data_IF_093000623330
#
_entry.id   IF_093000623330
#
_cell.length_a   1.000
_cell.length_b   1.000
_cell.length_c   1.000
_cell.angle_alpha   90.00
_cell.angle_beta   90.00
_cell.angle_gamma   90.00
#
_symmetry.space_group_name_H-M   'P 1'
#
loop_
_entity.id
_entity.type
_entity.pdbx_description
1 polymer ?
#
# COMPACT_ATOMS: atom_id res chain seq x y z
N UNK A 1 53.62 -15.24 5.58
CA UNK A 1 52.85 -14.34 4.54
C UNK A 1 51.13 -14.79 4.72
N UNK A 2 50.26 -14.17 4.64
CA UNK A 2 48.88 -14.31 5.30
C UNK A 2 48.13 -15.05 4.08
N UNK A 3 47.01 -15.51 4.14
CA UNK A 3 46.33 -15.70 3.27
C UNK A 3 45.47 -16.44 3.81
N UNK A 4 43.93 -15.85 4.00
CA UNK A 4 42.65 -15.97 4.90
C UNK A 4 41.72 -16.31 4.05
N UNK A 5 41.04 -17.41 3.98
CA UNK A 5 39.80 -17.80 3.15
C UNK A 5 38.42 -17.47 4.03
N UNK A 6 37.91 -16.47 3.12
CA UNK A 6 36.70 -16.12 3.98
C UNK A 6 35.70 -17.01 3.19
N UNK A 7 35.08 -17.88 3.85
CA UNK A 7 33.84 -18.73 3.57
C UNK A 7 32.58 -17.72 3.68
N UNK A 8 32.51 -17.37 2.38
CA UNK A 8 31.05 -16.75 1.94
C UNK A 8 29.79 -18.44 2.67
N UNK A 9 29.24 -17.42 3.43
CA UNK A 9 28.01 -17.96 3.80
C UNK A 9 26.84 -18.09 2.55
N UNK A 10 26.84 -18.90 1.51
CA UNK A 10 25.46 -18.85 0.93
C UNK A 10 24.15 -19.31 1.27
N UNK A 11 23.22 -18.21 1.69
CA UNK A 11 21.88 -18.43 2.05
C UNK A 11 21.13 -19.39 1.19
N UNK A 12 20.81 -20.12 1.40
CA UNK A 12 20.10 -21.25 0.66
C UNK A 12 18.68 -21.11 1.27
N UNK A 13 17.68 -21.04 0.80
CA UNK A 13 16.16 -21.15 1.29
C UNK A 13 15.99 -22.37 0.58
N UNK A 14 16.13 -23.64 1.07
CA UNK A 14 15.46 -24.86 0.36
C UNK A 14 13.97 -24.68 0.85
N UNK A 15 12.75 -24.78 0.19
CA UNK A 15 11.52 -25.07 0.45
C UNK A 15 11.60 -26.67 0.44
N UNK A 16 11.16 -27.93 0.77
CA UNK A 16 11.34 -29.01 0.42
C UNK A 16 9.73 -29.94 0.59
N UNK A 17 9.31 -29.40 -0.94
CA UNK A 17 7.91 -30.04 -1.02
C UNK A 17 7.75 -29.54 -2.39
N UNK A 18 8.19 -30.83 -3.45
CA UNK A 18 7.35 -31.51 -4.24
C UNK A 18 8.39 -32.13 -5.39
N UNK A 19 8.28 -33.57 -5.29
CA UNK A 19 8.84 -34.37 -6.53
C UNK A 19 7.54 -34.28 -7.41
N UNK A 20 8.04 -34.73 -8.70
CA UNK A 20 7.59 -34.92 -10.03
C UNK A 20 6.66 -34.05 -10.95
N UNK A 21 6.44 -34.02 -11.89
CA UNK A 21 7.59 -34.18 -13.09
C UNK A 21 6.44 -34.23 -14.46
N UNK A 22 5.88 -33.87 -15.35
CA UNK A 22 5.94 -33.55 -16.85
C UNK A 22 5.82 -32.50 -17.26
N UNK A 23 6.53 -32.09 -18.70
CA UNK A 23 6.57 -31.44 -19.72
C UNK A 23 5.49 -31.67 -20.90
N UNK A 24 4.64 -30.67 -20.97
CA UNK A 24 3.69 -30.72 -22.30
C UNK A 24 4.20 -29.31 -23.11
N UNK A 25 4.87 -29.10 -23.84
CA UNK A 25 4.49 -27.63 -25.02
C UNK A 25 2.95 -27.43 -25.75
N UNK A 26 2.88 -26.15 -25.82
CA UNK A 26 1.52 -25.78 -26.45
C UNK A 26 2.53 -24.68 -27.21
N UNK A 27 2.34 -24.64 -28.35
CA UNK A 27 2.72 -23.44 -29.08
C UNK A 27 1.52 -21.30 -28.62
N UNK A 28 2.44 -20.88 -28.39
CA UNK A 28 2.15 -19.26 -28.39
C UNK A 28 1.70 -19.28 -29.87
N UNK A 29 0.68 -18.54 -30.20
CA UNK A 29 0.16 -18.08 -31.21
C UNK A 29 0.12 -16.54 -31.31
N UNK A 30 1.10 -15.91 -31.81
CA UNK A 30 1.35 -14.72 -32.14
C UNK A 30 -0.26 -13.77 -32.30
N UNK A 31 -1.03 -13.10 -31.62
CA UNK A 31 -1.46 -12.25 -32.52
C UNK A 31 -1.52 -10.24 -31.69
N UNK A 32 -1.99 -9.79 -32.80
CA UNK A 32 -1.04 -8.30 -33.04
C UNK A 32 -1.75 -7.41 -31.99
N UNK A 33 -1.38 -6.42 -31.51
CA UNK A 33 -1.87 -5.15 -30.88
C UNK A 33 -3.09 -4.48 -31.42
N UNK A 34 -3.72 -4.23 -31.14
CA UNK A 34 -4.99 -3.06 -31.67
C UNK A 34 -4.12 -1.28 -30.98
N UNK A 35 -4.38 -0.71 -32.26
CA UNK A 35 -4.02 0.37 -32.22
C UNK A 35 -5.36 1.09 -32.09
N UNK A 36 -5.03 2.13 -31.02
CA UNK A 36 -6.55 2.69 -30.35
C UNK A 36 -6.20 4.44 -31.55
N UNK A 37 -7.76 4.43 -32.33
CA UNK A 37 -7.97 5.42 -32.72
C UNK A 37 -8.17 6.94 -32.31
N UNK A 38 -7.43 8.10 -32.72
CA UNK A 38 -7.43 9.05 -31.47
C UNK A 38 -8.71 10.09 -32.27
N UNK A 39 -9.71 10.25 -31.15
CA UNK A 39 -11.04 11.20 -31.66
C UNK A 39 -10.35 12.43 -32.18
N UNK A 40 -10.81 12.79 -33.14
CA UNK A 40 -10.85 14.15 -33.81
C UNK A 40 -11.93 14.82 -33.27
N UNK A 41 -12.23 15.94 -32.06
CA UNK A 41 -13.21 17.21 -32.54
C UNK A 41 -13.17 17.79 -33.55
N UNK A 42 -14.36 17.44 -34.13
CA UNK A 42 -15.02 19.08 -35.24
C UNK A 42 -15.51 20.19 -34.65
N UNK A 43 -15.01 20.83 -34.76
CA UNK A 43 -15.39 22.16 -34.35
C UNK A 43 -16.60 22.60 -35.32
N UNK A 44 -17.50 22.99 -34.98
CA UNK A 44 -18.85 22.91 -35.62
C UNK A 44 -19.47 24.41 -35.40
N UNK A 45 -19.03 25.57 -36.04
CA UNK A 45 -19.96 26.87 -35.96
C UNK A 45 -21.20 26.71 -35.30
N UNK A 46 -21.62 27.99 -34.90
CA UNK A 46 -22.91 28.68 -33.91
C UNK A 46 -23.32 29.53 -33.42
N UNK A 47 -22.50 30.49 -32.91
CA UNK A 47 -23.39 31.52 -31.94
C UNK A 47 -23.97 32.64 -32.92
N UNK A 48 -25.37 32.48 -32.48
CA UNK A 48 -26.28 33.70 -33.09
C UNK A 48 -27.14 33.96 -32.20
N UNK A 49 -27.16 34.71 -31.33
CA UNK A 49 -28.50 35.32 -30.91
C UNK A 49 -29.51 35.27 -30.38
N UNK A 50 -29.85 35.12 -28.97
CA UNK A 50 -31.16 35.79 -28.78
C UNK A 50 -31.60 36.57 -27.67
N UNK A 51 -31.36 37.77 -27.42
CA UNK A 51 -31.70 38.77 -26.17
C UNK A 51 -33.09 38.86 -25.98
N UNK A 52 -33.77 39.13 -24.86
CA UNK A 52 -34.91 39.79 -25.03
C UNK A 52 -36.06 38.57 -24.80
N UNK A 53 -36.93 38.70 -23.37
CA UNK A 53 -37.93 39.11 -22.93
C UNK A 53 -38.53 37.98 -21.65
N UNK A 54 -38.38 38.35 -20.71
CA UNK A 54 -39.59 38.40 -19.69
C UNK A 54 -38.95 39.55 -18.57
N UNK A 55 -39.93 40.83 -17.92
CA UNK A 55 -39.99 41.08 -16.77
C UNK A 55 -41.11 40.95 -16.25
N UNK A 56 -41.54 40.21 -15.34
CA UNK A 56 -42.47 39.63 -14.82
C UNK A 56 -42.48 38.52 -13.93
N UNK A 57 -42.07 38.01 -12.72
CA UNK A 57 -42.66 37.44 -11.50
C UNK A 57 -41.75 37.26 -10.31
N UNK A 58 -41.94 38.53 -9.71
CA UNK A 58 -42.00 39.05 -8.31
C UNK A 58 -43.25 37.90 -7.51
N UNK A 59 -42.75 36.58 -7.54
CA UNK A 59 -43.79 35.89 -6.81
C UNK A 59 -43.42 33.77 -7.16
N UNK A 60 -42.30 33.83 -6.31
CA UNK A 60 -41.99 32.01 -6.29
C UNK A 60 -40.69 32.01 -5.35
N UNK A 61 -40.66 32.99 -4.76
CA UNK A 61 -40.07 32.67 -3.13
C UNK A 61 -40.42 31.54 -1.91
N UNK A 62 -39.51 30.78 -2.67
CA UNK A 62 -40.45 29.32 -2.08
C UNK A 62 -39.71 28.02 -2.23
N UNK A 63 -39.23 27.83 -3.70
CA UNK A 63 -38.64 26.72 -4.06
C UNK A 63 -37.42 26.64 -4.70
N UNK A 64 -36.59 27.70 -4.32
CA UNK A 64 -35.09 27.91 -4.91
C UNK A 64 -34.41 27.45 -2.92
N UNK A 65 -35.02 27.36 -2.46
CA UNK A 65 -34.52 27.02 -1.52
C UNK A 65 -34.39 25.45 -0.67
N UNK A 66 -34.35 24.35 -1.53
CA UNK A 66 -34.21 23.27 -1.61
C UNK A 66 -33.28 22.26 -2.52
N UNK A 67 -32.29 23.49 -2.98
CA UNK A 67 -30.97 23.45 -3.69
C UNK A 67 -29.94 23.12 -2.16
N UNK A 68 -30.51 22.35 -1.57
CA UNK A 68 -29.38 22.17 -0.74
C UNK A 68 -28.14 21.89 -0.70
N UNK A 69 -27.38 22.66 0.27
CA UNK A 69 -26.17 22.20 0.11
C UNK A 69 -25.84 21.05 0.54
N UNK A 70 -25.58 19.93 -0.66
CA UNK A 70 -25.03 18.98 -0.53
C UNK A 70 -23.57 19.89 -0.86
N UNK A 71 -23.13 20.83 0.21
CA UNK A 71 -21.72 20.21 0.22
C UNK A 71 -21.38 18.82 0.63
N UNK A 72 -21.34 18.38 -0.79
CA UNK A 72 -20.85 17.38 -1.13
C UNK A 72 -19.04 17.20 -0.26
N UNK A 73 -19.64 16.78 1.03
CA UNK A 73 -18.75 16.64 1.96
C UNK A 73 -17.27 15.66 1.01
N UNK A 74 -16.18 16.55 0.52
CA UNK A 74 -14.79 15.68 -0.03
C UNK A 74 -14.61 14.98 0.65
N UNK A 75 -14.78 13.65 -0.13
CA UNK A 75 -14.71 12.29 0.50
C UNK A 75 -12.88 12.67 1.23
N UNK A 76 -12.17 11.78 1.98
CA UNK A 76 -10.80 11.83 3.04
C UNK A 76 -10.61 11.26 1.97
N UNK A 77 -9.03 12.64 1.66
CA UNK A 77 -8.15 12.07 0.91
C UNK A 77 -6.82 11.32 1.74
N UNK A 78 -6.89 10.42 1.14
CA UNK A 78 -5.64 8.77 1.60
C UNK A 78 -4.62 8.83 0.80
N UNK A 79 -3.51 9.02 1.70
CA UNK A 79 -2.51 8.78 0.88
C UNK A 79 -2.10 7.29 0.97
N UNK A 80 -1.60 6.76 -0.12
CA UNK A 80 -1.17 5.19 -0.43
C UNK A 80 -0.55 5.32 -0.68
N UNK A 81 0.72 4.93 0.13
CA UNK A 81 2.54 4.93 0.01
C UNK A 81 2.99 2.97 -0.40
N UNK A 82 3.15 3.16 -1.84
CA UNK A 82 3.94 1.80 -2.54
C UNK A 82 5.05 1.65 -2.44
N UNK A 83 5.42 0.15 -2.55
CA UNK A 83 7.06 -0.13 -2.86
C UNK A 83 7.62 -1.25 -3.31
N UNK A 84 6.59 -1.18 -4.96
CA UNK A 84 7.11 -1.68 -5.95
C UNK A 84 5.67 -2.68 -6.57
N UNK A 85 5.64 -3.99 -6.92
CA UNK A 85 4.62 -4.59 -7.95
C UNK A 85 4.77 -5.72 -7.84
N UNK A 86 4.63 -6.51 -6.61
CA UNK A 86 5.12 -8.21 -6.32
C UNK A 86 5.54 -8.03 -4.96
N UNK A 87 4.86 -9.78 -4.55
CA UNK A 87 4.90 -9.62 -2.86
C UNK A 87 6.91 -9.73 -2.44
N UNK A 88 7.56 -10.54 -3.24
CA UNK A 88 8.58 -10.43 -2.85
C UNK A 88 9.97 -9.47 -3.76
N UNK A 89 9.30 -8.21 -3.55
CA UNK A 89 10.36 -7.37 -4.16
C UNK A 89 9.39 -5.98 -4.44
N UNK A 90 8.41 -5.76 -3.98
CA UNK A 90 7.72 -4.57 -3.72
C UNK A 90 5.99 -4.52 -3.50
N UNK A 91 5.37 -4.14 -3.34
CA UNK A 91 3.85 -4.27 -2.84
C UNK A 91 2.95 -5.39 -2.98
N UNK A 92 2.90 -6.21 -1.47
CA UNK A 92 1.97 -7.28 -2.65
C UNK A 92 0.66 -6.86 -2.66
N UNK A 93 0.71 -7.15 -4.52
CA UNK A 93 -0.75 -6.95 -5.09
C UNK A 93 -2.22 -6.72 -4.26
N UNK A 94 -2.37 -7.87 -3.56
CA UNK A 94 -3.54 -8.40 -3.17
C UNK A 94 -4.31 -7.26 -2.30
N UNK A 95 -2.95 -6.71 -0.93
CA UNK A 95 -3.14 -6.45 -0.08
C UNK A 95 -3.51 -4.91 -0.50
N UNK A 96 -2.67 -4.15 -1.51
CA UNK A 96 -2.63 -3.01 -2.11
C UNK A 96 -3.97 -2.63 -2.91
N UNK A 97 -4.71 -3.89 -3.96
CA UNK A 97 -6.46 -3.66 -4.32
C UNK A 97 -6.69 -3.55 -3.38
N UNK A 98 -6.84 -4.36 -2.33
CA UNK A 98 -7.90 -4.64 -0.88
C UNK A 98 -8.08 -3.12 -0.14
N UNK A 99 -6.79 -2.77 -0.16
CA UNK A 99 -6.85 -1.05 0.36
C UNK A 99 -7.52 0.06 -0.77
N UNK A 100 -6.98 -0.34 -2.16
CA UNK A 100 -7.63 1.25 -2.74
C UNK A 100 -9.58 0.70 -2.94
N UNK A 101 -9.59 -0.95 -3.03
CA UNK A 101 -11.03 -0.79 -3.04
C UNK A 101 -12.00 -0.77 -2.24
N UNK A 102 -11.26 -0.73 -0.34
CA UNK A 102 -11.91 -0.38 0.53
C UNK A 102 -12.19 0.89 0.89
N UNK A 103 -11.39 1.54 0.44
CA UNK A 103 -10.93 2.94 0.51
C UNK A 103 -12.34 3.79 -0.59
N UNK A 104 -12.30 3.36 -1.55
CA UNK A 104 -13.32 3.29 -2.51
C UNK A 104 -14.82 3.48 -1.97
N UNK A 105 -14.98 2.47 -1.08
CA UNK A 105 -16.39 1.93 -0.78
C UNK A 105 -16.81 3.18 0.24
N UNK A 106 -15.61 3.62 1.18
CA UNK A 106 -15.72 4.19 2.45
C UNK A 106 -16.05 5.87 1.39
N UNK A 107 -16.02 5.89 0.35
CA UNK A 107 -16.23 6.97 -0.33
C UNK A 107 -14.50 8.17 0.11
N UNK A 108 -13.87 7.60 0.24
CA UNK A 108 -12.32 8.34 0.43
C UNK A 108 -12.00 8.34 -0.92
N UNK A 109 -11.17 8.99 -1.42
CA UNK A 109 -10.43 9.95 -2.27
C UNK A 109 -8.62 8.96 -1.95
N UNK A 110 -8.17 8.05 -2.57
CA UNK A 110 -6.73 7.39 -2.60
C UNK A 110 -6.27 8.62 -4.06
N UNK A 111 -4.87 8.57 -2.46
CA UNK A 111 -3.82 9.78 -3.71
C UNK A 111 -2.74 8.40 -3.34
N UNK A 112 -2.35 7.66 -4.55
CA UNK A 112 -0.89 6.98 -4.44
C UNK A 112 0.54 7.56 -4.49
N UNK A 113 0.95 7.22 -3.88
CA UNK A 113 2.65 7.54 -4.17
C UNK A 113 3.59 6.49 -4.22
N UNK A 114 5.05 6.44 -4.36
CA UNK A 114 6.31 5.70 -4.36
C UNK A 114 7.25 6.36 -4.66
N UNK A 115 8.23 6.19 -4.03
CA UNK A 115 9.89 6.57 -3.74
C UNK A 115 10.15 6.37 -5.28
N UNK A 116 10.85 7.36 -5.84
CA UNK A 116 11.76 7.27 -6.95
C UNK A 116 13.08 6.37 -6.99
N UNK A 117 13.04 5.58 -6.85
CA UNK A 117 14.28 4.90 -6.52
C UNK A 117 14.82 3.30 -6.98
N UNK A 118 15.73 2.59 -6.93
CA UNK A 118 15.68 1.40 -7.52
C UNK A 118 15.21 0.07 -6.71
N UNK A 119 14.71 -0.72 -6.80
CA UNK A 119 14.11 -1.87 -6.12
C UNK A 119 15.73 -2.77 -6.01
N UNK A 120 15.71 -2.88 -4.84
CA UNK A 120 16.85 -3.69 -4.05
C UNK A 120 17.29 -5.08 -4.59
N UNK A 121 16.08 -5.77 -5.28
CA UNK A 121 16.34 -7.19 -5.77
C UNK A 121 14.85 -6.86 -6.66
N UNK A 122 15.16 -8.03 -7.98
CA UNK A 122 14.48 -7.99 -8.89
C UNK A 122 13.79 -9.44 -8.99
N UNK A 123 12.52 -10.14 -8.63
CA UNK A 123 12.21 -11.25 -7.93
C UNK A 123 11.52 -12.06 -8.82
N UNK A 124 12.21 -13.25 -9.67
CA UNK A 124 11.27 -14.25 -10.35
C UNK A 124 10.54 -15.20 -9.39
N UNK A 125 9.24 -14.49 -9.34
CA UNK A 125 7.89 -14.86 -8.89
C UNK A 125 7.59 -16.42 -8.44
N UNK A 126 8.10 -16.81 -10.03
CA UNK A 126 7.85 -18.46 -9.95
C UNK A 126 8.68 -19.25 -9.56
N UNK A 127 9.78 -18.84 -9.35
CA UNK A 127 11.00 -19.66 -8.94
C UNK A 127 11.02 -19.18 -7.57
N UNK A 128 10.69 -18.11 -6.94
CA UNK A 128 11.22 -17.17 -5.52
C UNK A 128 12.88 -16.77 -5.65
N UNK A 129 13.55 -16.79 -6.61
CA UNK A 129 14.94 -16.26 -6.94
C UNK A 129 15.23 -14.83 -7.70
N UNK A 130 15.87 -13.93 -7.10
CA UNK A 130 16.30 -13.08 -7.84
C UNK A 130 16.83 -13.15 -9.20
N UNK A 131 17.01 -11.96 -9.83
CA UNK A 131 17.52 -11.84 -11.05
C UNK A 131 18.35 -11.04 -10.97
N UNK A 132 18.81 -11.17 -12.46
CA UNK A 132 19.72 -9.73 -13.06
C UNK A 132 19.36 -8.73 -13.45
N UNK A 133 18.08 -8.65 -13.53
CA UNK A 133 17.25 -7.37 -13.96
C UNK A 133 17.52 -6.25 -12.96
N UNK A 134 17.32 -4.93 -13.31
CA UNK A 134 16.95 -3.69 -12.55
C UNK A 134 15.95 -2.98 -12.64
N UNK A 135 14.81 -2.86 -11.88
CA UNK A 135 13.26 -2.30 -11.86
C UNK A 135 13.23 -0.95 -11.02
N UNK A 136 12.28 0.12 -11.06
CA UNK A 136 12.63 1.47 -10.06
C UNK A 136 11.24 1.00 -9.44
N UNK A 137 11.17 1.65 -8.28
CA UNK A 137 9.85 0.85 -7.15
C UNK A 137 8.72 1.85 -7.57
N UNK A 138 8.62 3.60 -8.19
CA UNK A 138 7.63 4.18 -8.31
C UNK A 138 7.66 3.41 -9.97
N UNK A 139 8.21 3.33 -10.73
CA UNK A 139 7.56 3.07 -12.18
C UNK A 139 7.06 1.55 -12.26
N UNK A 140 7.08 0.62 -11.15
CA UNK A 140 6.54 -0.97 -11.01
C UNK A 140 5.26 -0.99 -9.89
N UNK A 141 5.75 0.49 -9.10
CA UNK A 141 3.67 0.36 -8.37
C UNK A 141 3.07 1.33 -9.54
N UNK A 142 3.01 2.28 -10.39
CA UNK A 142 2.40 2.42 -11.56
C UNK A 142 1.59 1.52 -12.45
N UNK A 143 2.07 0.10 -11.77
CA UNK A 143 1.44 -0.93 -12.74
C UNK A 143 -0.18 -0.74 -11.36
N UNK A 144 0.28 -1.06 -10.38
CA UNK A 144 -1.32 -1.23 -9.71
C UNK A 144 -1.81 0.19 -9.37
N UNK A 145 -1.45 1.46 -9.76
CA UNK A 145 -1.90 2.77 -9.45
C UNK A 145 -2.91 2.87 -11.05
N UNK A 146 -2.44 2.17 -12.01
CA UNK A 146 -2.97 2.03 -13.67
C UNK A 146 -2.69 3.94 -14.03
N UNK A 147 -1.13 4.03 -13.72
CA UNK A 147 -0.52 5.40 -14.16
C UNK A 147 -0.40 6.68 -13.03
N UNK A 148 -1.92 6.20 -12.37
CA UNK A 148 -1.77 7.86 -11.65
C UNK A 148 -1.68 7.49 -9.93
N UNK A 149 -0.29 7.84 -10.15
CA UNK A 149 1.01 7.96 -9.05
C UNK A 149 1.61 9.02 -8.90
N UNK A 150 2.36 9.28 -7.94
CA UNK A 150 3.12 10.45 -7.96
C UNK A 150 4.66 9.64 -7.21
N UNK A 151 5.06 10.84 -7.51
CA UNK A 151 6.69 10.44 -6.66
C UNK A 151 6.54 10.73 -4.96
N UNK A 152 7.23 9.85 -4.00
CA UNK A 152 6.72 10.15 -2.57
C UNK A 152 7.32 11.97 -2.14
N UNK A 153 8.58 12.00 -3.00
CA UNK A 153 9.06 13.44 -2.46
C UNK A 153 8.24 14.89 -2.57
N UNK A 154 7.31 14.57 -3.24
CA UNK A 154 5.80 15.46 -4.13
C UNK A 154 5.08 15.39 -2.92
N UNK A 155 5.00 14.57 -1.89
CA UNK A 155 3.86 14.26 -0.88
C UNK A 155 3.89 15.53 0.59
N UNK A 156 2.52 16.30 0.39
CA UNK A 156 2.18 17.46 0.89
C UNK A 156 1.58 16.85 1.99
N UNK A 157 1.50 16.52 3.02
CA UNK A 157 0.56 15.92 4.60
C UNK A 157 -0.14 16.66 4.53
N UNK A 158 -0.17 18.27 4.41
CA UNK A 158 -1.71 19.15 4.55
C UNK A 158 -3.05 18.75 4.02
N UNK A 159 -2.40 18.72 2.62
CA UNK A 159 -3.70 17.87 1.36
C UNK A 159 -4.17 16.65 2.09
N UNK A 160 -3.92 15.97 2.46
CA UNK A 160 -3.99 14.57 3.14
C UNK A 160 -4.36 14.31 3.93
N UNK A 161 -5.60 13.25 4.79
CA UNK A 161 -6.42 13.15 5.83
C UNK A 161 -5.72 11.66 6.68
N UNK A 162 -5.29 11.04 5.91
CA UNK A 162 -4.41 9.60 6.45
C UNK A 162 -3.69 9.31 5.44
N UNK A 163 -2.84 8.14 5.70
CA UNK A 163 -2.10 7.10 5.40
C UNK A 163 -2.39 6.03 5.61
N UNK A 164 -1.62 5.03 4.34
CA UNK A 164 -1.88 3.62 4.36
C UNK A 164 -0.68 3.16 3.57
N UNK A 165 0.10 2.05 4.37
CA UNK A 165 1.03 1.50 3.87
C UNK A 165 1.08 0.12 3.98
N UNK A 166 0.54 -0.97 2.63
CA UNK A 166 0.66 -2.11 2.33
C UNK A 166 1.55 -2.91 2.59
N UNK A 167 1.65 -4.28 2.66
CA UNK A 167 2.78 -4.91 3.05
C UNK A 167 3.48 -5.38 1.76
N UNK A 168 4.27 -6.73 1.54
CA UNK A 168 5.05 -7.02 0.70
C UNK A 168 6.43 -7.12 1.13
N UNK A 169 7.30 -7.44 0.86
CA UNK A 169 8.59 -7.35 0.89
C UNK A 169 9.34 -6.23 0.41
N UNK A 170 9.11 -5.66 -0.59
CA UNK A 170 9.34 -4.27 -0.95
C UNK A 170 9.30 -3.39 0.57
N UNK A 171 8.20 -3.40 1.09
CA UNK A 171 8.30 -2.73 2.74
C UNK A 171 9.62 -3.12 3.20
N UNK A 172 9.98 -3.85 3.20
CA UNK A 172 11.24 -4.51 4.21
C UNK A 172 12.58 -4.50 3.31
N UNK A 173 12.60 -3.99 2.13
CA UNK A 173 13.45 -3.88 0.94
C UNK A 173 13.98 -2.82 0.69
N UNK A 174 12.76 -2.21 0.34
CA UNK A 174 13.02 -0.77 -0.62
C UNK A 174 12.63 0.04 0.21
N UNK A 175 11.53 -0.12 1.45
CA UNK A 175 11.20 1.25 2.42
C UNK A 175 12.12 1.23 3.76
N UNK A 176 12.68 0.05 3.91
CA UNK A 176 13.68 0.07 4.94
C UNK A 176 14.71 -0.80 4.69
N UNK A 177 16.14 -1.28 5.66
CA UNK A 177 16.13 -2.66 5.36
C UNK A 177 16.06 -3.43 6.04
N UNK A 178 14.75 -3.74 6.72
CA UNK A 178 14.76 -4.52 7.12
C UNK A 178 15.13 -6.51 7.17
N UNK A 179 15.02 -6.76 5.70
CA UNK A 179 14.66 -8.06 5.19
C UNK A 179 16.66 -8.24 5.71
N UNK A 180 17.47 -7.08 5.86
CA UNK A 180 18.99 -7.66 5.78
C UNK A 180 19.47 -7.31 7.20
N UNK A 181 18.64 -6.72 7.91
CA UNK A 181 19.23 -6.02 9.16
C UNK A 181 18.31 -6.08 10.41
N UNK A 182 16.91 -6.66 10.49
CA UNK A 182 15.76 -6.88 10.98
C UNK A 182 16.01 -5.77 11.69
N UNK A 183 16.34 -6.27 13.26
CA UNK A 183 15.71 -4.84 14.38
C UNK A 183 16.72 -3.30 14.73
N UNK A 184 18.00 -3.79 13.40
CA UNK A 184 18.92 -2.99 13.29
C UNK A 184 18.90 -1.78 11.97
N UNK A 185 17.43 -2.25 11.16
CA UNK A 185 17.43 -1.67 9.82
C UNK A 185 16.74 -0.24 10.06
N UNK A 186 17.14 0.56 8.91
CA UNK A 186 17.11 1.89 8.56
C UNK A 186 15.59 1.36 7.78
N UNK A 187 14.77 3.04 8.24
CA UNK A 187 13.73 3.30 7.16
C UNK A 187 13.97 4.27 6.47
N UNK A 188 13.95 4.39 5.07
CA UNK A 188 14.12 5.19 4.00
C UNK A 188 13.87 6.74 4.56
N UNK A 189 14.78 7.31 4.11
CA UNK A 189 14.87 8.80 4.97
C UNK A 189 13.49 9.49 4.87
N UNK A 190 12.47 9.63 3.03
CA UNK A 190 11.79 9.74 2.50
C UNK A 190 10.55 9.42 3.38
N UNK A 191 10.38 8.22 3.54
CA UNK A 191 9.26 7.22 4.29
C UNK A 191 9.13 7.58 5.66
N UNK A 192 10.54 7.46 6.52
CA UNK A 192 10.39 7.89 7.81
C UNK A 192 9.73 9.55 7.68
N UNK A 193 10.25 10.17 6.83
CA UNK A 193 9.92 12.16 7.13
C UNK A 193 8.22 12.04 6.60
N UNK A 194 8.22 11.40 5.77
CA UNK A 194 5.86 11.43 5.94
C UNK A 194 5.70 10.52 7.14
N UNK A 195 6.01 9.72 7.36
CA UNK A 195 5.43 8.92 8.52
C UNK A 195 5.89 9.90 9.57
N UNK A 196 6.83 10.41 9.87
CA UNK A 196 6.69 11.11 11.09
C UNK A 196 5.54 12.87 10.81
N UNK A 197 5.68 12.89 9.77
CA UNK A 197 4.82 14.07 9.19
C UNK A 197 3.39 14.24 9.48
N UNK A 198 2.70 12.69 9.21
CA UNK A 198 1.13 12.34 9.64
C UNK A 198 1.65 11.81 10.89
N UNK A 199 2.47 11.65 11.74
CA UNK A 199 2.15 11.75 13.50
C UNK A 199 1.90 13.03 13.66
N UNK A 200 3.22 13.51 13.27
CA UNK A 200 2.81 15.25 13.98
C UNK A 200 1.74 15.70 13.83
N UNK A 201 0.79 15.68 12.54
CA UNK A 201 -0.22 16.41 12.19
C UNK A 201 -1.66 15.37 13.01
N UNK A 202 -1.42 14.37 13.70
CA UNK A 202 -2.29 13.84 14.56
C UNK A 202 -3.25 13.60 13.26
N UNK A 203 -2.53 12.72 11.83
CA UNK A 203 -3.47 11.77 10.95
C UNK A 203 -2.97 10.15 11.24
N UNK A 204 -3.64 9.79 11.18
CA UNK A 204 -4.04 8.48 11.17
C UNK A 204 -3.18 7.58 10.13
N UNK A 205 -2.39 6.65 10.29
CA UNK A 205 -1.57 5.78 10.03
C UNK A 205 -2.18 4.10 10.01
N UNK A 206 -2.73 3.64 8.45
CA UNK A 206 -3.27 2.68 8.36
C UNK A 206 -1.46 1.38 8.16
N UNK A 207 -1.21 0.02 8.71
CA UNK A 207 -0.20 -0.70 7.86
C UNK A 207 -0.60 -2.01 8.48
N UNK A 208 -0.49 -2.86 6.95
CA UNK A 208 -1.13 -4.32 7.23
C UNK A 208 0.90 -5.19 6.54
N UNK A 209 0.20 -6.11 7.02
CA UNK A 209 1.44 -7.61 6.72
C UNK A 209 2.62 -7.06 7.67
N UNK A 210 4.17 -6.43 7.08
CA UNK A 210 5.18 -6.30 7.15
C UNK A 210 5.16 -5.11 7.25
N UNK A 211 4.41 -3.85 6.84
CA UNK A 211 4.97 -2.54 7.21
C UNK A 211 4.46 -1.69 8.57
N UNK A 212 4.07 -2.66 9.14
CA UNK A 212 4.23 -2.15 10.93
C UNK A 212 5.59 -1.75 11.80
N UNK A 213 6.11 -2.87 11.10
CA UNK A 213 7.97 -2.97 11.34
C UNK A 213 8.52 -1.09 11.30
N UNK A 214 8.00 -0.37 10.45
CA UNK A 214 8.51 1.15 9.82
C UNK A 214 8.15 1.80 11.46
N UNK A 215 6.83 1.17 11.52
CA UNK A 215 6.29 1.84 12.88
C UNK A 215 6.92 2.06 14.15
N UNK A 216 7.19 0.87 14.35
CA UNK A 216 8.44 0.38 15.76
C UNK A 216 9.43 0.76 15.77
N UNK A 217 9.95 1.07 14.18
CA UNK A 217 11.18 1.95 14.30
C UNK A 217 11.20 3.01 14.88
N UNK A 218 9.81 4.01 13.87
CA UNK A 218 10.48 5.32 14.41
C UNK A 218 9.52 5.40 15.47
N UNK A 219 8.43 4.65 15.67
CA UNK A 219 7.67 5.17 17.19
C UNK A 219 7.55 4.53 18.08
N UNK A 220 8.94 5.31 19.47
CA UNK A 220 9.13 4.03 20.37
C UNK A 220 8.12 3.94 21.15
N UNK A 221 7.79 2.97 21.82
CA UNK A 221 6.61 2.22 22.47
C UNK A 221 5.15 2.17 21.93
N UNK A 222 5.30 2.55 20.77
CA UNK A 222 3.91 1.96 19.75
C UNK A 222 3.15 1.06 20.10
N UNK A 223 1.64 0.47 19.93
CA UNK A 223 0.61 -0.76 19.86
C UNK A 223 0.76 -1.07 18.83
N UNK A 224 0.95 -2.06 17.94
CA UNK A 224 0.82 -2.80 17.13
C UNK A 224 0.46 -4.13 16.62
N UNK A 225 -0.21 -4.89 15.99
CA UNK A 225 0.19 -6.14 15.51
C UNK A 225 0.42 -6.36 14.11
N UNK A 226 1.59 -7.77 14.14
CA UNK A 226 1.93 -8.62 12.59
C UNK A 226 1.20 -9.98 12.92
N UNK A 227 0.19 -9.89 13.64
CA UNK A 227 -0.41 -11.45 13.67
C UNK A 227 -0.37 -11.98 15.08
N UNK A 228 0.62 -12.84 15.20
CA UNK A 228 0.27 -13.40 16.54
C UNK A 228 1.93 -14.10 16.70
N UNK A 229 2.48 -14.15 17.82
CA UNK A 229 3.64 -14.01 18.47
C UNK A 229 3.91 -15.72 18.80
N UNK A 230 3.09 -17.00 18.01
CA UNK A 230 3.38 -18.07 18.53
C UNK A 230 3.78 -18.67 17.14
N UNK A 231 4.75 -19.15 16.51
CA UNK A 231 5.41 -19.93 15.21
C UNK A 231 4.32 -21.26 15.03
N UNK A 232 3.94 -21.17 13.83
CA UNK A 232 3.04 -22.14 13.29
C UNK A 232 2.25 -22.24 12.17
N UNK A 233 2.23 -23.36 11.03
CA UNK A 233 1.99 -23.23 10.05
C UNK A 233 0.89 -22.08 9.27
N UNK A 234 -0.05 -21.45 10.06
CA UNK A 234 -1.02 -20.65 10.23
C UNK A 234 0.02 -19.44 10.24
N UNK A 235 0.68 -18.93 11.13
CA UNK A 235 1.92 -17.84 11.48
C UNK A 235 3.53 -18.31 11.48
N UNK A 236 3.63 -18.20 9.87
CA UNK A 236 4.77 -18.25 9.92
C UNK A 236 5.98 -17.27 9.87
N UNK A 237 5.70 -16.31 10.07
CA UNK A 237 6.22 -14.91 10.78
C UNK A 237 6.33 -14.42 11.99
N UNK A 238 5.84 -15.18 12.60
CA UNK A 238 5.60 -14.67 14.44
C UNK A 238 7.15 -14.57 15.15
N UNK A 239 8.05 -14.51 14.75
CA UNK A 239 9.36 -14.11 15.03
C UNK A 239 9.38 -12.39 15.42
N UNK A 240 8.29 -11.70 13.66
CA UNK A 240 8.35 -10.45 14.38
C UNK A 240 8.11 -10.11 15.23
N UNK A 241 6.76 -10.33 16.04
CA UNK A 241 6.43 -9.90 16.75
C UNK A 241 7.19 -10.16 18.08
N UNK A 242 8.21 -11.34 18.32
CA UNK A 242 9.44 -10.67 19.35
C UNK A 242 10.43 -9.56 19.02
N UNK A 243 10.74 -9.38 17.75
CA UNK A 243 11.38 -8.13 17.23
C UNK A 243 10.75 -7.01 17.81
N UNK A 244 9.60 -6.99 17.49
CA UNK A 244 8.63 -5.50 17.98
C UNK A 244 8.60 -5.47 19.43
N UNK A 245 8.87 -6.85 19.96
CA UNK A 245 8.68 -6.12 21.97
C UNK A 245 10.23 -5.99 22.35
N UNK A 246 11.55 -6.01 21.71
CA UNK A 246 12.65 -5.77 21.57
C UNK A 246 12.88 -4.39 21.55
N UNK A 247 12.59 -3.56 19.78
CA UNK A 247 12.49 -2.38 19.69
C UNK A 247 11.35 -1.91 20.52
N UNK A 248 11.10 -2.46 21.85
CA UNK A 248 10.47 -1.31 22.69
C UNK A 248 8.53 -1.13 22.40
N UNK A 249 8.14 -1.66 21.60
CA UNK A 249 6.83 -1.51 21.20
C UNK A 249 6.08 -2.87 21.31
N UNK A 250 4.71 -2.70 21.74
CA UNK A 250 3.90 -3.55 22.60
C UNK A 250 3.13 -4.49 21.62
N UNK A 251 3.34 -5.35 21.52
CA UNK A 251 2.86 -6.30 20.22
C UNK A 251 1.42 -6.88 20.91
N UNK A 252 0.32 -6.70 19.95
CA UNK A 252 -0.93 -7.15 20.48
C UNK A 252 -1.66 -8.15 19.86
N UNK A 253 -0.71 -9.71 19.57
CA UNK A 253 -2.01 -10.33 19.21
C UNK A 253 -3.36 -10.24 18.27
N UNK A 254 -3.39 -10.90 17.43
CA UNK A 254 -4.75 -10.75 16.49
C UNK A 254 -4.76 -11.50 15.64
N UNK A 255 -6.28 -12.04 15.59
CA UNK A 255 -6.64 -13.20 14.27
C UNK A 255 -6.37 -11.93 13.11
N UNK A 256 -5.95 -12.72 11.16
CA UNK A 256 -6.39 -12.15 10.31
C UNK A 256 -7.51 -11.26 10.05
N UNK A 257 -8.74 -11.43 10.48
CA UNK A 257 -9.97 -10.88 10.37
C UNK A 257 -10.02 -9.69 11.50
N UNK A 258 -9.10 -9.21 12.30
CA UNK A 258 -8.97 -8.50 13.57
C UNK A 258 -7.96 -7.17 12.81
N UNK A 259 -7.81 -6.12 13.83
CA UNK A 259 -6.98 -5.01 13.65
C UNK A 259 -6.62 -4.73 14.87
N UNK A 260 -6.00 -3.82 15.50
CA UNK A 260 -5.41 -3.22 16.49
C UNK A 260 -5.51 -1.70 16.52
N UNK A 261 -5.57 -0.75 17.38
CA UNK A 261 -5.58 0.52 17.10
C UNK A 261 -4.47 1.00 18.28
N UNK A 262 -3.69 1.60 18.10
CA UNK A 262 -3.35 2.39 19.04
C UNK A 262 -3.82 3.79 19.41
N UNK A 263 -4.66 4.24 19.72
CA UNK A 263 -5.05 5.09 19.83
C UNK A 263 -4.21 6.56 20.31
N UNK A 264 -3.19 6.25 20.65
CA UNK A 264 -2.08 7.63 21.06
C UNK A 264 -1.83 7.86 20.29
N UNK A 265 -1.53 6.88 19.26
CA UNK A 265 -0.19 7.74 18.38
C UNK A 265 -0.76 7.29 17.01
N UNK A 266 -2.24 7.57 17.20
CA UNK A 266 -3.21 7.25 15.65
C UNK A 266 -2.77 5.37 14.65
N UNK A 267 -2.25 4.67 15.26
CA UNK A 267 -2.21 3.17 14.59
C UNK A 267 -2.81 2.40 14.55
N UNK A 268 -3.38 2.30 13.48
CA UNK A 268 -4.25 0.62 12.71
C UNK A 268 -3.67 0.12 12.22
N UNK A 269 -3.28 -1.02 12.80
CA UNK A 269 -2.50 -2.38 11.94
C UNK A 269 -3.12 -3.54 11.92
N UNK A 270 -3.37 -4.27 11.20
CA UNK A 270 -3.79 -5.45 10.59
C UNK A 270 -2.45 -6.57 10.15
N UNK A 271 -2.55 -7.88 9.95
CA UNK A 271 -1.90 -8.87 9.71
C UNK A 271 -1.74 -9.30 9.04
N UNK A 272 -2.65 -9.51 7.59
CA UNK A 272 -3.03 -9.40 6.14
C UNK A 272 -2.11 -11.17 5.99
N UNK A 273 -1.04 -10.78 5.22
CA UNK A 273 -0.51 -12.19 4.46
C UNK A 273 0.55 -12.34 5.76
N UNK A 274 0.83 -11.78 6.53
CA UNK A 274 1.44 -12.52 7.76
C UNK A 274 0.56 -14.33 8.42
N UNK A 275 -0.33 -13.85 8.27
CA UNK A 275 -1.37 -15.08 8.27
C UNK A 275 -1.20 -16.29 6.84
N UNK A 276 -1.43 -17.55 7.09
CA UNK A 276 -1.75 -18.45 6.12
C UNK A 276 -3.29 -18.42 6.11
N UNK A 277 -4.00 -17.70 5.65
CA UNK A 277 -5.43 -17.86 5.77
C UNK A 277 -6.04 -17.68 4.24
N UNK A 278 -7.35 -17.90 3.81
CA UNK A 278 -7.87 -17.98 2.66
C UNK A 278 -7.89 -16.27 2.21
N UNK A 279 -7.96 -15.84 1.11
CA UNK A 279 -7.45 -14.38 0.83
C UNK A 279 -8.56 -14.02 0.85
N UNK A 280 -9.77 -14.35 1.04
CA UNK A 280 -10.82 -13.36 1.33
C UNK A 280 -10.69 -12.95 2.87
N UNK A 281 -10.48 -13.56 3.68
CA UNK A 281 -10.24 -13.13 4.81
C UNK A 281 -9.74 -11.91 5.06
N UNK A 282 -8.40 -12.33 4.48
CA UNK A 282 -7.16 -11.32 4.56
C UNK A 282 -7.54 -10.04 4.08
N UNK A 283 -8.69 -9.76 3.02
CA UNK A 283 -9.41 -8.93 1.91
C UNK A 283 -10.38 -8.21 3.32
N UNK A 284 -11.14 -8.74 4.16
CA UNK A 284 -11.75 -8.55 5.10
C UNK A 284 -10.96 -7.86 6.30
N UNK A 285 -10.32 -8.44 6.55
CA UNK A 285 -9.27 -8.14 7.86
C UNK A 285 -8.42 -6.14 7.31
N UNK A 286 -8.10 -6.25 6.07
CA UNK A 286 -7.61 -5.30 5.66
C UNK A 286 -8.35 -3.98 5.38
N UNK A 287 -10.18 -4.07 5.27
CA UNK A 287 -11.40 -3.78 4.71
C UNK A 287 -11.57 -2.72 6.45
N UNK A 288 -11.49 -3.68 7.67
CA UNK A 288 -11.40 -3.22 8.51
C UNK A 288 -9.86 -2.10 8.94
N UNK A 289 -9.29 -2.09 8.54
CA UNK A 289 -8.42 -1.31 8.98
C UNK A 289 -8.27 -0.12 8.09
N UNK A 290 -8.84 0.23 6.88
CA UNK A 290 -9.05 0.93 6.21
C UNK A 290 -10.20 1.86 7.00
N UNK A 291 -11.80 0.66 6.79
CA UNK A 291 -12.49 1.54 7.29
C UNK A 291 -12.22 2.43 8.97
N UNK A 292 -11.48 2.03 9.65
CA UNK A 292 -11.02 2.86 11.21
C UNK A 292 -10.21 3.72 10.88
N UNK A 293 -9.26 3.42 9.80
CA UNK A 293 -8.53 4.22 8.97
C UNK A 293 -9.11 5.86 8.71
N UNK A 294 -10.08 5.85 7.81
CA UNK A 294 -11.37 6.72 7.23
C UNK A 294 -12.04 7.34 8.50
N UNK A 295 -12.32 6.67 9.17
CA UNK A 295 -13.14 6.82 10.52
C UNK A 295 -11.90 7.99 11.21
N UNK A 296 -10.88 8.02 11.39
CA UNK A 296 -10.28 8.39 12.15
C UNK A 296 -9.39 9.79 11.81
N UNK A 297 -9.59 9.95 10.85
CA UNK A 297 -9.40 10.96 9.96
C UNK A 297 -10.10 12.23 9.66
#
# INVERSE_FOLDING_TARGET
MQGSSQLRKQIIFTCPACGTGNKTFLPVRNSAQPSWPHLLLGEGSGYKRLQAANRGAQQFGALQGILLLRCATMGKRVAVVLAGCGVYDGSEIHEASAVLVHLSREGAQAEVYAPDVDQMHVVDHVKGQPTQEKRNVLVESARIARGNIKDLAKLDVKGLDALIIPGGFGVAKNLSTWATQGKNCIVCKEVEDVLKAFHAAKKPIGLCCISPVLAAKIFPGCELTVGHDTECEKWPYAKTAETMKELGCKHVNKHVTEIHVDAKNKLVTTSAFMCNAPIHEIYDGIGKMVKEVVRLA
#
